data_IF_281015115980
#
_entry.id   IF_281015115980
#
_cell.length_a   1.000
_cell.length_b   1.000
_cell.length_c   1.000
_cell.angle_alpha   90.00
_cell.angle_beta   90.00
_cell.angle_gamma   90.00
#
_symmetry.space_group_name_H-M   'P 1'
#
loop_
_entity.id
_entity.type
_entity.pdbx_description
1 polymer ?
#
# COMPACT_ATOMS: atom_id res chain seq x y z
N UNK A 1 8.90 12.94 -0.35
CA UNK A 1 8.14 11.83 0.56
C UNK A 1 7.40 11.05 -0.74
N UNK A 2 7.11 9.84 -0.97
CA UNK A 2 6.38 9.20 -1.37
C UNK A 2 5.47 8.39 -0.82
N UNK A 3 4.31 8.30 -2.25
CA UNK A 3 3.06 7.44 -1.78
C UNK A 3 3.04 6.60 -2.32
N UNK A 4 2.89 5.64 -1.80
CA UNK A 4 2.77 3.90 -2.15
C UNK A 4 1.78 3.34 -2.44
N UNK A 5 1.36 3.30 -3.47
CA UNK A 5 0.02 1.72 -3.15
C UNK A 5 0.64 0.80 -3.75
N UNK A 6 0.60 -0.56 -2.43
CA UNK A 6 1.28 -1.85 -2.58
C UNK A 6 -0.23 -2.92 -2.44
N UNK A 7 0.26 -3.22 -3.89
CA UNK A 7 -0.95 -4.59 -3.64
C UNK A 7 -0.44 -6.45 -3.89
N UNK A 8 -0.40 -7.47 -2.88
CA UNK A 8 0.63 -8.50 -2.64
C UNK A 8 -0.60 -9.87 -3.03
N UNK A 9 -0.31 -10.36 -3.69
CA UNK A 9 -0.96 -11.25 -3.86
C UNK A 9 -0.37 -12.46 -4.82
N UNK A 10 -0.67 -13.70 -3.05
CA UNK A 10 0.12 -15.27 -3.93
C UNK A 10 -0.25 -16.11 -4.93
N UNK A 11 0.34 -16.81 -5.46
CA UNK A 11 -0.20 -17.16 -6.52
C UNK A 11 -0.17 -18.93 -6.01
N UNK A 12 -0.95 -19.56 -6.28
CA UNK A 12 -0.80 -21.26 -6.57
C UNK A 12 -0.93 -21.57 -5.21
N UNK A 13 -1.74 -20.90 -4.05
CA UNK A 13 -2.30 -21.31 -2.59
C UNK A 13 -2.86 -22.58 -2.29
N UNK A 14 -4.12 -22.95 -3.82
CA UNK A 14 -4.67 -24.50 -3.91
C UNK A 14 -5.97 -23.38 -2.88
N UNK A 15 -6.13 -22.35 -2.82
CA UNK A 15 -7.58 -21.73 -2.40
C UNK A 15 -8.05 -20.51 -2.89
N UNK A 16 -9.12 -20.28 -2.86
CA UNK A 16 -9.36 -18.90 -3.93
C UNK A 16 -9.14 -17.90 -2.50
N UNK A 17 -9.42 -17.88 -1.36
CA UNK A 17 -9.25 -17.40 0.02
C UNK A 17 -7.55 -17.00 0.05
N UNK A 18 -7.18 -15.90 0.14
CA UNK A 18 -5.81 -15.69 0.31
C UNK A 18 -5.52 -14.42 2.11
N UNK A 19 -6.90 -14.23 2.54
CA UNK A 19 -7.01 -12.86 3.64
C UNK A 19 -5.93 -13.32 4.41
N UNK A 20 -5.85 -14.70 4.79
CA UNK A 20 -4.54 -14.89 5.69
C UNK A 20 -3.00 -14.66 5.18
N UNK A 21 -3.13 -14.53 3.78
CA UNK A 21 -1.52 -14.18 3.62
C UNK A 21 -1.21 -12.66 2.78
N UNK A 22 -2.29 -11.87 3.25
CA UNK A 22 -2.94 -10.78 3.24
C UNK A 22 -2.70 -9.85 4.98
N UNK A 23 -3.03 -10.90 5.53
CA UNK A 23 -2.84 -10.35 7.15
C UNK A 23 -1.55 -10.82 7.59
N UNK A 24 -0.56 -11.12 7.38
CA UNK A 24 0.67 -11.07 7.50
C UNK A 24 1.26 -10.37 7.44
N UNK A 25 1.35 -9.88 5.80
CA UNK A 25 1.45 -8.66 4.95
C UNK A 25 1.28 -7.61 6.00
N UNK A 26 0.41 -7.44 6.54
CA UNK A 26 -0.45 -6.25 6.89
C UNK A 26 0.37 -6.54 8.31
N UNK A 27 0.59 -7.44 9.02
CA UNK A 27 1.28 -7.26 10.45
C UNK A 27 2.69 -6.94 9.66
N UNK A 28 3.76 -7.12 9.10
CA UNK A 28 4.72 -6.43 8.78
C UNK A 28 4.49 -4.54 8.82
N UNK A 29 3.83 -4.04 8.08
CA UNK A 29 3.51 -2.69 7.94
C UNK A 29 3.51 -2.14 8.86
N UNK A 30 2.80 -2.80 9.83
CA UNK A 30 2.22 -2.15 11.28
C UNK A 30 3.25 -2.29 11.98
N UNK A 31 3.90 -3.15 12.31
CA UNK A 31 5.01 -3.41 13.30
C UNK A 31 6.13 -3.22 13.08
N UNK A 32 6.22 -2.52 11.70
CA UNK A 32 7.70 -1.90 11.49
C UNK A 32 7.85 0.21 11.81
N UNK A 33 6.37 0.43 11.41
CA UNK A 33 5.74 1.50 12.13
C UNK A 33 7.10 2.87 11.43
N UNK A 34 7.92 2.37 11.19
CA UNK A 34 8.82 4.18 10.19
C UNK A 34 7.92 4.53 8.86
N UNK A 35 6.65 4.69 8.73
CA UNK A 35 6.62 5.00 7.71
C UNK A 35 4.57 5.15 8.05
N UNK A 36 3.80 6.28 7.83
CA UNK A 36 2.33 6.35 7.97
C UNK A 36 1.78 5.18 7.23
N UNK A 37 0.69 4.92 7.26
CA UNK A 37 0.30 3.18 6.14
C UNK A 37 -1.30 3.48 6.40
N UNK A 38 -2.37 3.20 5.45
CA UNK A 38 -3.43 2.90 5.30
C UNK A 38 -3.75 1.84 4.44
N UNK A 39 -4.76 0.19 5.28
CA UNK A 39 -5.68 -0.32 5.08
C UNK A 39 -6.75 0.19 3.82
N UNK A 40 -6.47 0.04 2.41
CA UNK A 40 -7.84 0.10 1.48
C UNK A 40 -8.12 -1.14 1.28
N UNK A 41 -9.16 -1.35 0.84
CA UNK A 41 -9.97 -2.86 -0.16
C UNK A 41 -8.96 -3.43 -1.12
N UNK A 42 -8.36 -2.62 -2.15
CA UNK A 42 -7.49 -3.39 -2.79
C UNK A 42 -5.97 -3.14 -2.46
N UNK A 43 -5.75 -2.07 -1.72
CA UNK A 43 -4.62 -1.89 -2.03
C UNK A 43 -3.91 -1.37 -0.41
N UNK A 44 -2.67 -1.33 -0.10
CA UNK A 44 -1.96 -0.69 0.95
C UNK A 44 -1.39 0.38 0.98
N UNK A 45 -1.58 1.43 1.05
CA UNK A 45 -1.36 2.89 0.69
C UNK A 45 -0.13 3.42 2.03
N UNK A 46 1.36 3.36 1.51
CA UNK A 46 2.42 3.67 2.15
C UNK A 46 3.00 4.64 2.13
N UNK A 47 3.60 5.85 3.09
CA UNK A 47 3.49 7.53 2.72
C UNK A 47 4.76 7.25 3.66
N UNK A 48 6.36 7.85 3.03
CA UNK A 48 7.18 8.04 3.98
C UNK A 48 8.68 7.91 2.77
N UNK A 49 9.73 7.75 3.30
CA UNK A 49 10.79 7.75 2.67
C UNK A 49 11.02 6.95 1.15
N UNK A 50 11.21 6.55 0.15
CA UNK A 50 11.03 5.73 -0.74
C UNK A 50 11.65 4.48 -0.45
N UNK A 51 13.18 4.85 0.14
CA UNK A 51 13.66 3.61 0.16
C UNK A 51 13.74 2.59 1.73
N UNK A 52 13.07 3.04 2.87
CA UNK A 52 12.27 2.29 3.47
C UNK A 52 11.04 1.55 3.20
N UNK A 53 10.23 2.76 2.11
CA UNK A 53 8.90 1.52 1.85
C UNK A 53 9.31 0.36 1.07
N UNK A 54 10.62 0.55 -0.19
CA UNK A 54 10.86 -0.89 -0.52
C UNK A 54 11.31 -1.66 0.74
N UNK A 55 12.24 -1.08 1.73
CA UNK A 55 12.74 -2.25 2.54
C UNK A 55 11.02 -2.79 3.52
N UNK A 56 9.96 -2.16 3.43
CA UNK A 56 9.44 -2.96 4.27
C UNK A 56 8.26 -3.51 3.22
N UNK A 57 8.10 -3.42 1.82
CA UNK A 57 7.78 -4.54 0.91
C UNK A 57 8.33 -5.47 0.86
N UNK A 58 10.03 -5.63 0.79
CA UNK A 58 10.57 -6.95 0.53
C UNK A 58 10.47 -7.45 2.20
N UNK A 59 10.21 -7.14 3.16
CA UNK A 59 9.81 -8.16 4.37
C UNK A 59 8.09 -8.81 4.07
N UNK A 60 7.42 -7.35 3.69
CA UNK A 60 5.88 -8.23 3.04
C UNK A 60 6.38 -9.20 2.12
N UNK A 61 6.86 -9.27 1.28
CA UNK A 61 7.14 -11.00 0.47
C UNK A 61 7.55 -12.09 1.41
N UNK A 62 8.39 -11.21 2.00
CA UNK A 62 9.62 -12.53 2.81
C UNK A 62 8.16 -13.24 3.93
N UNK A 63 7.61 -12.47 4.56
CA UNK A 63 6.41 -12.97 5.35
C UNK A 63 5.25 -13.48 4.64
N UNK A 64 4.63 -13.50 3.28
CA UNK A 64 3.57 -14.10 2.43
C UNK A 64 4.57 -15.32 2.23
N UNK A 65 5.82 -15.45 1.48
CA UNK A 65 6.32 -16.53 1.63
C UNK A 65 6.68 -17.31 2.87
N UNK A 66 6.86 -17.22 3.91
CA UNK A 66 6.76 -18.35 4.81
C UNK A 66 5.65 -18.41 5.06
N UNK A 67 4.52 -17.63 5.37
CA UNK A 67 2.86 -18.07 5.47
C UNK A 67 2.79 -19.28 4.30
N UNK A 68 3.44 -19.68 3.64
CA UNK A 68 3.67 -20.76 2.72
C UNK A 68 3.23 -20.28 0.77
N UNK A 69 3.25 -19.03 0.74
CA UNK A 69 3.24 -18.65 -0.83
C UNK A 69 4.34 -18.78 -1.69
N UNK A 70 3.99 -20.07 -2.56
CA UNK A 70 5.17 -20.55 -3.55
C UNK A 70 6.03 -19.12 -4.49
N UNK A 71 4.97 -18.53 -5.06
CA UNK A 71 4.78 -17.18 -5.93
C UNK A 71 3.93 -16.04 -5.55
N UNK A 72 4.57 -15.24 -5.89
CA UNK A 72 3.89 -14.08 -4.81
C UNK A 72 4.05 -12.66 -6.37
N UNK A 73 3.44 -12.63 -6.86
CA UNK A 73 2.55 -11.42 -7.86
C UNK A 73 2.56 -9.98 -7.03
N UNK A 74 3.07 -8.53 -7.21
CA UNK A 74 2.66 -7.49 -7.01
C UNK A 74 2.79 -6.38 -7.55
N UNK A 75 1.93 -5.60 -7.29
CA UNK A 75 1.56 -4.39 -8.13
C UNK A 75 1.88 -3.74 -7.51
N UNK A 76 2.51 -2.24 -7.73
CA UNK A 76 3.17 -0.96 -6.77
C UNK A 76 2.59 0.07 -7.93
N UNK A 77 2.20 1.36 -7.30
CA UNK A 77 2.02 2.52 -7.80
C UNK A 77 2.92 3.24 -6.91
N UNK A 78 4.20 4.03 -7.52
CA UNK A 78 4.73 5.13 -6.87
C UNK A 78 3.90 6.50 -7.33
N UNK A 79 3.62 7.64 -6.35
CA UNK A 79 3.82 8.78 -6.60
C UNK A 79 5.09 9.58 -6.32
N UNK A 80 6.38 9.94 -6.11
CA UNK A 80 7.15 10.48 -5.58
C UNK A 80 7.39 11.89 -6.92
N UNK A 81 6.59 12.70 -5.38
CA UNK A 81 7.20 14.45 -5.83
C UNK A 81 7.85 14.87 -4.93
N UNK A 82 8.75 15.73 -5.75
CA UNK A 82 10.56 16.68 -5.00
C UNK A 82 10.05 18.07 -4.89
N UNK A 83 8.66 18.46 -5.13
CA UNK A 83 9.04 19.99 -5.52
C UNK A 83 7.77 20.04 -3.95
N UNK A 84 7.00 19.52 -3.21
CA UNK A 84 6.19 19.56 -2.26
C UNK A 84 6.04 18.77 -1.18
N UNK A 85 5.90 19.24 0.37
CA UNK A 85 5.33 17.12 0.79
C UNK A 85 3.87 17.63 0.62
N UNK A 86 3.19 16.28 1.02
CA UNK A 86 1.92 15.99 0.04
C UNK A 86 1.80 14.86 1.35
N UNK A 87 0.64 14.81 2.01
CA UNK A 87 0.03 13.60 2.80
C UNK A 87 -1.10 12.66 2.02
N UNK A 88 -0.97 11.95 1.89
CA UNK A 88 -2.19 10.96 1.25
C UNK A 88 -3.48 11.44 1.24
N UNK A 89 -3.94 11.96 3.30
CA UNK A 89 -5.16 12.34 3.11
C UNK A 89 -5.53 13.70 2.09
N UNK A 90 -5.00 14.49 2.39
CA UNK A 90 -4.99 15.82 1.64
C UNK A 90 -5.27 15.30 -0.18
N UNK A 91 -4.80 14.74 -0.88
CA UNK A 91 -5.15 14.18 -1.99
C UNK A 91 -6.46 13.71 -2.46
N UNK A 92 -6.94 12.93 -1.15
CA UNK A 92 -8.32 12.51 -1.20
C UNK A 92 -9.43 13.74 -1.33
N UNK A 93 -8.44 14.67 0.10
CA UNK A 93 -9.86 15.71 0.80
C UNK A 93 -9.88 16.67 -0.52
N UNK A 94 -8.73 16.81 -1.45
CA UNK A 94 -8.83 18.29 -2.51
C UNK A 94 -10.07 17.65 -3.59
N UNK A 95 -9.72 16.56 -3.89
CA UNK A 95 -10.54 15.75 -4.99
C UNK A 95 -12.41 15.90 -4.39
N UNK A 96 -12.46 15.20 -3.26
CA UNK A 96 -13.84 15.57 -2.85
C UNK A 96 -14.32 17.01 -2.23
N UNK A 97 -12.99 17.84 -2.21
CA UNK A 97 -13.93 19.18 -2.05
C UNK A 97 -14.29 19.87 -3.37
N UNK A 98 -13.65 19.47 -4.43
CA UNK A 98 -13.73 19.69 -5.81
C UNK A 98 -15.31 19.38 -6.49
N UNK A 99 -15.75 18.17 -5.93
CA UNK A 99 -16.93 17.00 -6.22
C UNK A 99 -18.01 17.75 -5.50
N UNK A 100 -18.03 18.35 -4.21
CA UNK A 100 -18.69 19.67 -3.52
C UNK A 100 -19.18 20.84 -4.28
N UNK A 101 -17.93 21.34 -4.99
CA UNK A 101 -18.99 22.32 -5.81
C UNK A 101 -18.79 21.87 -7.27
N UNK A 102 -20.50 22.25 -7.21
CA UNK A 102 -21.36 21.96 -8.14
C UNK A 102 -21.01 22.60 -9.24
N UNK A 103 -21.08 22.19 -10.70
CA UNK A 103 -20.31 22.93 -12.00
C UNK A 103 -21.81 23.81 -11.70
N UNK A 104 -20.72 25.36 -12.20
CA UNK A 104 -21.88 25.87 -12.17
C UNK A 104 -22.49 26.19 -13.98
N UNK A 105 -23.97 25.68 -13.84
CA UNK A 105 -24.93 25.52 -14.98
C UNK A 105 -24.91 26.14 -15.81
#
# INVERSE_FOLDING_TARGET
MAIVAVSVTPIGTGSTSVSRFVAEAERVVREDGRVRYRLDPMFTTLEGDLSVIFEIIQKVHDAVAQAGAARISTVIKIDDRRDKEVRMEEKVEVVEALLKKRPEN
#
